data_IF_353931209297
#
_entry.id   IF_353931209297
#
_cell.length_a   1.000
_cell.length_b   1.000
_cell.length_c   1.000
_cell.angle_alpha   90.00
_cell.angle_beta   90.00
_cell.angle_gamma   90.00
#
_symmetry.space_group_name_H-M   'P 1'
#
loop_
_entity.id
_entity.type
_entity.pdbx_description
1 polymer ?
#
# COMPACT_ATOMS: atom_id res chain seq x y z
N UNK A 1 -15.80 3.03 -69.44
CA UNK A 1 -15.83 1.54 -69.44
C UNK A 1 -16.48 1.46 -68.02
N UNK A 2 -17.93 0.24 -67.74
CA UNK A 2 -18.79 0.08 -66.74
C UNK A 2 -18.05 -0.58 -65.85
N UNK A 3 -18.96 -0.19 -64.35
CA UNK A 3 -19.23 -1.28 -63.51
C UNK A 3 -18.43 -1.99 -62.75
N UNK A 4 -18.06 -1.50 -61.33
CA UNK A 4 -17.30 -2.38 -60.35
C UNK A 4 -18.96 -3.20 -59.67
N UNK A 5 -18.40 -3.56 -58.51
CA UNK A 5 -19.10 -4.67 -57.99
C UNK A 5 -18.28 -6.06 -58.15
N UNK A 6 -18.61 -6.98 -57.09
CA UNK A 6 -18.87 -7.78 -56.23
C UNK A 6 -19.76 -7.52 -55.56
N UNK A 7 -20.66 -7.57 -54.95
CA UNK A 7 -21.41 -7.72 -53.54
C UNK A 7 -21.20 -8.95 -52.47
N UNK A 8 -21.87 -9.12 -51.38
CA UNK A 8 -21.74 -9.48 -50.13
C UNK A 8 -22.52 -11.09 -50.35
N UNK A 9 -21.80 -11.55 -48.51
CA UNK A 9 -22.45 -12.88 -48.01
C UNK A 9 -21.49 -14.44 -48.21
N UNK A 10 -21.71 -14.61 -47.28
CA UNK A 10 -21.98 -15.86 -46.15
C UNK A 10 -21.05 -15.20 -44.92
N UNK A 11 -22.12 -15.87 -43.66
CA UNK A 11 -21.25 -15.92 -42.02
C UNK A 11 -20.25 -15.98 -42.14
N UNK A 12 -19.42 -15.68 -40.76
CA UNK A 12 -19.52 -17.27 -39.61
C UNK A 12 -20.04 -15.89 -38.25
N UNK A 13 -20.90 -16.38 -37.74
CA UNK A 13 -21.21 -17.15 -36.65
C UNK A 13 -21.08 -15.85 -34.94
N UNK A 14 -22.46 -15.35 -34.75
CA UNK A 14 -22.00 -14.96 -32.96
C UNK A 14 -21.85 -15.64 -32.74
N UNK A 15 -20.94 -15.17 -31.38
CA UNK A 15 -21.50 -15.47 -29.80
C UNK A 15 -20.62 -14.52 -29.47
N UNK A 16 -21.44 -13.43 -28.87
CA UNK A 16 -21.15 -12.60 -27.58
C UNK A 16 -21.51 -13.36 -26.61
N UNK A 17 -20.59 -13.24 -25.54
CA UNK A 17 -21.04 -13.75 -24.11
C UNK A 17 -21.05 -12.22 -23.21
N UNK A 18 -22.61 -12.07 -23.31
CA UNK A 18 -22.59 -10.80 -22.46
C UNK A 18 -22.94 -11.32 -20.95
N UNK A 19 -21.62 -11.25 -19.93
CA UNK A 19 -22.51 -11.46 -18.83
C UNK A 19 -21.14 -10.21 -17.92
N UNK A 20 -21.81 -9.52 -17.81
CA UNK A 20 -22.85 -8.77 -16.78
C UNK A 20 -22.36 -9.36 -15.17
N UNK A 21 -21.78 -8.75 -14.05
CA UNK A 21 -21.72 -8.59 -12.94
C UNK A 21 -20.82 -9.52 -12.19
N UNK A 22 -19.75 -9.39 -11.76
CA UNK A 22 -19.13 -9.42 -10.59
C UNK A 22 -19.16 -8.75 -9.54
N UNK A 23 -20.77 -8.64 -8.61
CA UNK A 23 -20.87 -7.53 -7.79
C UNK A 23 -21.19 -9.12 -6.89
N UNK A 24 -20.68 -9.31 -5.41
CA UNK A 24 -20.46 -10.20 -4.52
C UNK A 24 -20.55 -11.62 -4.64
N UNK A 25 -19.85 -12.18 -3.96
CA UNK A 25 -20.04 -12.70 -2.38
C UNK A 25 -18.50 -13.47 -2.63
N UNK A 26 -17.87 -13.20 -0.74
CA UNK A 26 -18.41 -13.80 0.31
C UNK A 26 -17.43 -14.05 1.17
N UNK A 27 -17.88 -13.95 2.58
CA UNK A 27 -16.76 -13.51 3.60
C UNK A 27 -15.31 -14.32 3.71
N UNK A 28 -14.47 -13.21 3.84
CA UNK A 28 -13.01 -14.16 4.28
C UNK A 28 -13.51 -13.76 5.83
N UNK A 29 -14.32 -14.60 6.58
CA UNK A 29 -14.11 -15.19 8.14
C UNK A 29 -13.54 -15.88 8.45
N UNK A 30 -12.17 -15.11 9.00
CA UNK A 30 -11.07 -15.16 9.63
C UNK A 30 -11.38 -14.84 10.65
N UNK A 31 -11.93 -15.54 11.84
CA UNK A 31 -12.24 -14.75 12.90
C UNK A 31 -11.68 -16.25 13.63
N UNK A 32 -10.19 -15.99 13.54
CA UNK A 32 -9.38 -16.91 14.23
C UNK A 32 -8.15 -16.11 15.18
N UNK A 33 -8.29 -15.20 15.92
CA UNK A 33 -7.43 -13.81 16.87
C UNK A 33 -5.81 -13.76 16.25
N UNK A 34 -5.65 -14.10 15.21
CA UNK A 34 -4.19 -13.75 14.53
C UNK A 34 -5.40 -11.80 13.67
N UNK A 35 -6.49 -12.07 12.79
CA UNK A 35 -6.76 -10.92 12.02
C UNK A 35 -6.82 -9.66 12.81
N UNK A 36 -6.88 -9.93 13.96
CA UNK A 36 -6.35 -8.65 14.74
C UNK A 36 -4.83 -7.98 14.87
N UNK A 37 -3.99 -8.53 14.44
CA UNK A 37 -2.47 -8.02 14.54
C UNK A 37 -2.31 -7.60 13.11
N UNK A 38 -3.13 -8.39 11.69
CA UNK A 38 -2.56 -8.18 10.49
C UNK A 38 -3.85 -6.73 10.67
N UNK A 39 -4.97 -6.55 10.83
CA UNK A 39 -5.72 -5.29 10.47
C UNK A 39 -4.99 -4.63 11.39
N UNK A 40 -4.56 -4.32 12.38
CA UNK A 40 -3.74 -3.36 12.97
C UNK A 40 -2.17 -2.62 12.62
N UNK A 41 -1.66 -3.83 11.65
CA UNK A 41 -0.50 -3.74 11.09
C UNK A 41 -0.75 -2.77 9.94
N UNK A 42 -2.00 -3.29 9.30
CA UNK A 42 -2.52 -2.85 8.06
C UNK A 42 -2.66 -0.91 8.40
N UNK A 43 -3.21 -0.89 9.65
CA UNK A 43 -3.82 1.01 10.23
C UNK A 43 -2.56 1.48 10.22
N UNK A 44 -1.66 0.77 10.74
CA UNK A 44 -0.21 1.29 11.47
C UNK A 44 0.73 1.43 9.96
N UNK A 45 0.79 0.61 9.31
CA UNK A 45 0.95 0.91 8.31
C UNK A 45 0.82 2.01 7.07
N UNK A 46 -0.58 2.18 7.03
CA UNK A 46 -1.40 3.11 6.16
C UNK A 46 -1.40 4.79 7.12
N UNK A 47 -1.13 4.82 8.77
CA UNK A 47 -0.88 5.80 9.01
C UNK A 47 0.15 6.25 8.53
N UNK A 48 1.64 5.55 9.53
CA UNK A 48 2.93 5.53 9.18
C UNK A 48 3.39 6.70 7.79
N UNK A 49 2.92 6.02 6.84
CA UNK A 49 3.20 6.57 5.44
C UNK A 49 3.07 7.83 5.71
N UNK A 50 1.29 7.98 5.66
CA UNK A 50 0.79 9.48 6.11
C UNK A 50 1.23 10.11 6.50
N UNK A 51 1.62 10.19 8.03
CA UNK A 51 2.60 11.12 8.80
C UNK A 51 3.82 10.95 8.12
N UNK A 52 4.94 10.23 7.87
CA UNK A 52 6.06 10.19 7.61
C UNK A 52 5.89 11.34 6.34
N UNK A 53 4.85 11.14 5.25
CA UNK A 53 4.67 12.19 4.08
C UNK A 53 4.75 13.22 4.61
N UNK A 54 3.64 13.61 5.48
CA UNK A 54 3.01 14.91 6.37
C UNK A 54 4.25 15.77 6.55
N UNK A 55 5.33 14.46 7.71
CA UNK A 55 6.62 15.38 8.33
C UNK A 55 7.58 15.34 7.06
N UNK A 56 7.19 15.27 5.92
CA UNK A 56 8.47 15.70 4.78
C UNK A 56 9.59 14.87 5.10
N UNK A 57 9.73 13.19 5.71
CA UNK A 57 10.68 12.15 5.16
C UNK A 57 10.66 11.64 4.20
N UNK A 58 11.52 11.18 3.62
CA UNK A 58 11.43 10.36 2.60
C UNK A 58 11.81 8.88 3.03
N UNK A 59 11.42 8.04 2.47
CA UNK A 59 11.81 6.02 2.82
C UNK A 59 12.97 5.91 3.15
N UNK A 60 14.27 6.55 2.79
CA UNK A 60 15.59 6.84 2.86
C UNK A 60 15.55 7.45 3.89
N UNK A 61 15.47 8.59 4.23
CA UNK A 61 15.85 9.47 5.40
C UNK A 61 15.22 8.73 6.69
N UNK A 62 14.12 8.12 6.45
CA UNK A 62 13.38 7.27 8.08
C UNK A 62 14.64 6.23 8.21
N UNK A 63 15.29 5.67 7.49
CA UNK A 63 16.06 4.84 7.16
C UNK A 63 17.44 5.15 7.69
N UNK A 64 17.80 6.06 7.64
CA UNK A 64 18.97 6.77 7.87
C UNK A 64 18.68 7.08 8.98
N UNK A 65 17.04 7.90 9.39
CA UNK A 65 17.36 8.19 11.21
C UNK A 65 16.99 7.13 11.90
N UNK A 66 16.46 5.85 11.53
CA UNK A 66 16.74 4.70 12.57
C UNK A 66 17.85 4.13 12.69
N UNK A 67 18.76 3.96 11.47
CA UNK A 67 20.23 3.62 11.71
C UNK A 67 20.72 4.51 12.98
N UNK A 68 20.76 5.93 12.97
CA UNK A 68 21.53 6.82 14.26
C UNK A 68 20.71 7.01 15.35
N UNK A 69 19.52 6.21 15.57
CA UNK A 69 18.92 6.06 16.98
C UNK A 69 18.53 4.59 17.24
N UNK A 70 18.93 3.80 16.63
CA UNK A 70 18.43 2.01 16.68
C UNK A 70 19.88 1.30 16.59
N UNK A 71 20.90 1.74 15.59
CA UNK A 71 22.39 0.98 15.36
C UNK A 71 21.70 0.11 14.07
N UNK A 72 20.64 0.04 13.44
CA UNK A 72 20.25 -0.54 12.19
C UNK A 72 20.04 0.35 11.31
N UNK A 73 20.63 0.33 10.46
CA UNK A 73 19.78 1.51 9.02
C UNK A 73 18.91 0.27 8.31
N UNK A 74 18.04 1.29 7.72
CA UNK A 74 17.10 0.22 6.92
C UNK A 74 17.59 1.23 5.57
N UNK A 75 17.23 -0.09 5.00
CA UNK A 75 17.07 0.79 3.52
C UNK A 75 15.67 1.05 2.99
N UNK A 76 15.90 2.27 1.72
CA UNK A 76 14.41 2.45 1.30
C UNK A 76 13.53 1.11 0.89
N UNK A 77 14.50 0.24 0.64
CA UNK A 77 13.10 -0.73 0.52
C UNK A 77 12.53 -1.43 1.47
N UNK A 78 13.37 -1.61 2.29
CA UNK A 78 12.93 -1.85 3.51
C UNK A 78 11.60 -1.08 3.86
N UNK A 79 11.56 0.32 4.39
CA UNK A 79 10.35 0.73 4.48
C UNK A 79 9.34 0.99 3.56
N UNK A 80 9.85 0.37 2.53
CA UNK A 80 8.72 0.71 1.25
C UNK A 80 7.78 -0.66 1.07
N UNK A 81 8.69 -1.80 1.50
CA UNK A 81 8.40 -3.24 1.65
C UNK A 81 6.79 -3.20 2.85
N UNK A 82 7.61 -2.68 4.19
CA UNK A 82 6.46 -2.51 5.45
C UNK A 82 5.67 -1.81 4.71
N UNK A 83 5.55 -0.61 4.80
CA UNK A 83 4.42 0.24 3.73
C UNK A 83 3.41 -0.48 2.89
N UNK A 84 3.72 -1.08 2.45
CA UNK A 84 3.48 -2.08 1.41
C UNK A 84 2.67 -3.91 2.02
N UNK A 85 2.93 -3.86 2.86
CA UNK A 85 2.68 -5.23 4.13
C UNK A 85 3.37 -6.23 2.86
N UNK A 86 4.83 -5.59 2.47
CA UNK A 86 4.93 -7.14 1.63
C UNK A 86 6.23 -7.44 2.45
N UNK A 87 5.97 -8.09 3.49
CA UNK A 87 7.02 -8.79 4.52
C UNK A 87 6.37 -9.78 5.16
N UNK A 88 6.90 -10.62 5.66
CA UNK A 88 6.54 -11.75 6.61
C UNK A 88 6.13 -11.15 7.59
N UNK A 89 5.05 -11.80 8.27
CA UNK A 89 4.13 -11.25 9.39
C UNK A 89 4.82 -11.22 10.56
N UNK A 90 6.16 -11.77 10.53
CA UNK A 90 7.34 -12.02 12.00
C UNK A 90 8.23 -11.07 11.36
N UNK A 91 8.42 -10.45 10.35
CA UNK A 91 9.53 -9.03 10.45
C UNK A 91 8.69 -8.07 10.73
N UNK A 92 7.09 -7.77 9.76
CA UNK A 92 5.86 -6.95 9.95
C UNK A 92 6.11 -6.60 11.65
N UNK A 93 5.70 -7.59 12.19
CA UNK A 93 5.40 -7.39 13.69
C UNK A 93 6.85 -7.14 14.49
N UNK A 94 8.16 -7.45 14.25
CA UNK A 94 9.44 -6.41 14.75
C UNK A 94 9.72 -5.12 14.13
N UNK A 95 9.30 -4.82 13.00
CA UNK A 95 9.38 -3.48 12.46
C UNK A 95 8.46 -2.58 13.41
N UNK A 96 7.21 -2.99 13.75
CA UNK A 96 6.22 -2.28 13.64
C UNK A 96 6.42 -1.26 15.29
N UNK A 97 7.11 -1.98 16.62
CA UNK A 97 7.42 -0.49 17.39
C UNK A 97 8.61 0.06 17.16
N UNK A 98 9.31 -0.39 16.01
CA UNK A 98 10.46 0.44 15.88
C UNK A 98 10.33 1.49 15.37
N UNK A 99 9.30 1.71 13.84
CA UNK A 99 8.78 2.55 13.39
C UNK A 99 7.94 3.48 13.74
N UNK A 100 6.77 2.99 15.29
CA UNK A 100 6.00 3.31 16.09
C UNK A 100 7.09 4.54 16.90
N UNK A 101 7.82 3.97 17.44
CA UNK A 101 8.72 4.94 18.29
C UNK A 101 9.25 6.28 17.85
N UNK A 102 9.83 5.31 16.37
CA UNK A 102 10.52 6.79 15.29
C UNK A 102 9.86 7.49 15.22
N UNK A 103 8.32 7.35 14.80
CA UNK A 103 6.99 7.95 14.27
C UNK A 103 6.82 9.22 15.63
N UNK A 104 6.32 8.76 16.87
CA UNK A 104 6.39 9.32 17.83
C UNK A 104 7.54 10.17 17.97
N UNK A 105 8.62 10.00 17.99
CA UNK A 105 9.95 10.62 18.46
C UNK A 105 10.13 11.91 17.01
N UNK A 106 9.57 11.57 15.94
CA UNK A 106 9.49 12.56 14.85
C UNK A 106 8.39 13.29 15.03
N UNK A 107 7.47 12.91 15.55
CA UNK A 107 6.30 13.99 15.75
C UNK A 107 6.44 14.86 16.77
N UNK A 108 7.20 14.20 17.70
CA UNK A 108 7.60 15.23 18.79
C UNK A 108 8.44 16.48 18.55
N UNK A 109 9.13 16.18 17.73
CA UNK A 109 10.42 17.03 17.36
C UNK A 109 9.38 18.25 16.42
N UNK A 110 8.96 19.10 17.17
CA UNK A 110 8.02 20.38 16.38
C UNK A 110 8.64 20.84 15.50
N UNK A 111 7.93 20.58 14.23
CA UNK A 111 8.18 20.88 13.14
C UNK A 111 7.32 22.43 12.64
N UNK A 112 7.82 23.17 13.17
CA UNK A 112 7.40 24.81 13.51
C UNK A 112 7.57 25.61 12.41
N UNK A 113 5.87 24.97 11.57
CA UNK A 113 4.79 25.97 10.27
C UNK A 113 3.68 25.38 10.51
N UNK A 114 2.80 26.06 11.63
CA UNK A 114 1.60 26.42 11.26
C UNK A 114 1.37 27.36 12.67
N UNK A 115 2.48 28.80 12.27
CA UNK A 115 2.10 30.05 11.97
C UNK A 115 1.41 30.63 10.82
N UNK A 116 0.18 31.15 10.24
CA UNK A 116 -0.19 31.98 9.56
C UNK A 116 -1.27 31.34 8.88
N UNK A 117 -2.53 31.00 8.78
CA UNK A 117 -3.66 32.62 8.90
C UNK A 117 -4.79 32.55 9.54
#
# INVERSE_FOLDING_TARGET
>A
GRSGLPGPSLEPHLEVPQHLQVAKHMPSSAVSDEPSDLEELEKFAKTFKQRRIKLGFTQGDVGLAMGKLYGNDFSQTTISRFEALNLSFKNMCKLKPLLEKWLSDAESTPLDSSVST
#
